data_IF_343443021767
#
_entry.id   IF_343443021767
#
_cell.length_a   1.000
_cell.length_b   1.000
_cell.length_c   1.000
_cell.angle_alpha   90.00
_cell.angle_beta   90.00
_cell.angle_gamma   90.00
#
_symmetry.space_group_name_H-M   'P 1'
#
loop_
_entity.id
_entity.type
_entity.pdbx_description
1 polymer ?
#
# COMPACT_ATOMS: atom_id res chain seq x y z
N UNK A 1 0.19 35.18 -39.42
CA UNK A 1 1.58 35.11 -38.18
C UNK A 1 0.37 34.96 -37.27
N UNK A 2 0.72 33.46 -36.59
CA UNK A 2 -0.25 32.94 -35.10
C UNK A 2 0.76 34.09 -34.02
N UNK A 3 -0.78 35.01 -33.44
CA UNK A 3 -0.55 35.61 -32.21
C UNK A 3 0.37 35.11 -31.43
N UNK A 4 1.84 35.75 -30.91
CA UNK A 4 2.63 35.06 -30.02
C UNK A 4 1.87 35.29 -28.56
N UNK A 5 1.74 34.25 -28.10
CA UNK A 5 1.10 33.50 -26.75
C UNK A 5 1.38 34.77 -25.76
N UNK A 6 0.89 34.96 -25.15
CA UNK A 6 1.51 35.87 -23.46
C UNK A 6 1.86 34.90 -22.98
N UNK A 7 2.55 35.71 -21.69
CA UNK A 7 3.28 34.94 -21.03
C UNK A 7 2.52 34.19 -20.15
N UNK A 8 1.79 34.82 -19.69
CA UNK A 8 0.52 33.73 -18.64
C UNK A 8 0.44 32.63 -19.26
N UNK A 9 -0.05 32.51 -20.62
CA UNK A 9 -0.74 31.93 -21.67
C UNK A 9 0.38 30.74 -21.37
N UNK A 10 1.66 30.70 -21.45
CA UNK A 10 2.64 30.17 -21.88
C UNK A 10 3.20 28.95 -20.50
N UNK A 11 2.87 29.78 -19.20
CA UNK A 11 2.82 29.47 -17.89
C UNK A 11 1.92 28.36 -17.88
N UNK A 12 0.42 28.41 -18.36
CA UNK A 12 -0.87 27.67 -17.78
C UNK A 12 -0.34 26.39 -18.85
N UNK A 13 0.19 26.34 -19.78
CA UNK A 13 0.36 25.51 -20.75
C UNK A 13 1.14 24.47 -20.19
N UNK A 14 2.54 25.30 -19.66
CA UNK A 14 3.96 24.30 -18.53
C UNK A 14 2.95 23.25 -17.78
N UNK A 15 2.49 24.24 -16.60
CA UNK A 15 1.46 23.81 -15.67
C UNK A 15 0.49 22.56 -16.46
N UNK A 16 -0.07 22.67 -17.33
CA UNK A 16 -1.22 21.50 -18.05
C UNK A 16 -0.23 20.27 -18.33
N UNK A 17 1.14 20.91 -19.01
CA UNK A 17 1.89 19.83 -19.45
C UNK A 17 2.52 18.91 -17.98
N UNK A 18 2.58 19.48 -17.02
CA UNK A 18 3.65 19.04 -15.83
C UNK A 18 2.35 18.11 -15.07
N UNK A 19 1.08 19.04 -15.12
CA UNK A 19 0.31 18.33 -14.85
C UNK A 19 -0.43 16.63 -14.78
N UNK A 20 -0.12 16.65 -16.26
CA UNK A 20 -0.36 15.38 -17.13
C UNK A 20 0.62 14.07 -16.33
N UNK A 21 2.06 14.74 -16.64
CA UNK A 21 2.81 13.90 -16.15
C UNK A 21 3.19 13.58 -14.50
N UNK A 22 2.82 14.19 -13.83
CA UNK A 22 2.31 13.19 -12.30
C UNK A 22 1.34 12.68 -12.39
N UNK A 23 0.38 12.63 -13.47
CA UNK A 23 -0.89 11.81 -13.55
C UNK A 23 -0.12 10.55 -14.17
N UNK A 24 0.21 10.59 -15.16
CA UNK A 24 1.01 9.75 -15.82
C UNK A 24 2.19 8.98 -15.01
N UNK A 25 2.76 9.20 -14.09
CA UNK A 25 3.84 8.96 -12.93
C UNK A 25 3.09 8.20 -12.02
N UNK A 26 2.12 8.45 -11.57
CA UNK A 26 1.17 7.63 -10.76
C UNK A 26 0.82 6.31 -10.99
N UNK A 27 0.78 5.97 -12.20
CA UNK A 27 0.57 4.48 -12.29
C UNK A 27 1.37 3.68 -12.07
N UNK A 28 2.87 4.23 -12.07
CA UNK A 28 3.91 3.79 -12.31
C UNK A 28 4.73 3.52 -10.12
N UNK A 29 3.91 4.00 -9.62
CA UNK A 29 4.81 4.60 -8.55
C UNK A 29 4.98 3.47 -7.22
N UNK A 30 5.45 3.24 -6.75
CA UNK A 30 6.06 2.44 -5.72
C UNK A 30 5.44 2.73 -4.23
N UNK A 31 4.70 2.51 -3.57
CA UNK A 31 3.91 3.33 -2.87
C UNK A 31 5.26 3.07 -1.35
N UNK A 32 5.40 1.67 -0.80
CA UNK A 32 6.45 1.77 0.06
C UNK A 32 7.74 2.45 0.53
N UNK A 33 8.41 2.70 -0.98
CA UNK A 33 9.46 3.80 -0.99
C UNK A 33 8.60 5.02 -0.91
N UNK A 34 7.66 5.51 -0.65
CA UNK A 34 7.60 7.17 -0.06
C UNK A 34 7.74 7.43 1.02
N UNK A 35 8.22 8.67 1.64
CA UNK A 35 8.51 8.36 3.39
C UNK A 35 6.84 8.54 3.80
N UNK A 36 5.90 9.57 3.10
CA UNK A 36 4.35 9.78 3.85
C UNK A 36 3.83 8.20 3.54
N UNK A 37 4.26 6.75 3.53
CA UNK A 37 3.62 6.15 3.56
C UNK A 37 4.81 4.72 4.58
N UNK A 38 6.10 5.55 4.59
CA UNK A 38 6.84 5.00 5.74
C UNK A 38 6.27 4.25 6.86
N UNK A 39 6.93 2.99 7.67
CA UNK A 39 6.39 2.56 8.43
C UNK A 39 6.92 3.26 9.74
N UNK A 40 6.12 3.82 10.76
CA UNK A 40 6.54 4.35 11.99
C UNK A 40 6.26 3.79 13.47
N UNK A 41 6.93 3.56 14.38
CA UNK A 41 6.05 3.21 15.72
C UNK A 41 6.21 4.62 16.37
N UNK A 42 5.01 4.36 17.02
CA UNK A 42 4.74 5.39 18.00
C UNK A 42 5.69 5.46 19.42
N UNK A 43 6.49 6.35 19.77
CA UNK A 43 7.05 6.99 20.77
C UNK A 43 6.10 6.52 21.80
N UNK A 44 4.95 7.02 22.38
CA UNK A 44 3.79 6.55 23.29
C UNK A 44 3.60 5.40 23.78
N UNK A 45 2.96 4.87 22.64
CA UNK A 45 2.03 3.86 22.71
C UNK A 45 2.42 2.33 21.56
N UNK A 46 3.83 2.59 21.33
CA UNK A 46 4.75 1.43 20.86
C UNK A 46 3.69 0.98 19.13
N UNK A 47 2.55 1.25 18.80
CA UNK A 47 2.29 0.42 18.10
C UNK A 47 2.88 0.85 16.62
N UNK A 48 2.77 0.21 15.48
CA UNK A 48 3.04 0.50 14.24
C UNK A 48 1.95 1.10 13.37
N UNK A 49 2.53 1.59 12.72
CA UNK A 49 1.50 2.55 12.13
C UNK A 49 2.33 3.22 10.70
N UNK A 50 1.59 4.04 9.74
CA UNK A 50 2.53 4.48 8.66
C UNK A 50 2.43 5.66 9.44
N UNK A 51 3.53 6.98 8.62
CA UNK A 51 4.41 7.84 8.80
C UNK A 51 2.91 8.92 8.88
N UNK A 52 2.70 9.14 10.42
CA UNK A 52 1.73 10.93 10.71
C UNK A 52 1.89 11.25 11.43
N UNK A 53 1.49 12.61 11.45
CA UNK A 53 1.65 13.94 11.90
C UNK A 53 0.78 13.52 13.94
N UNK A 54 -0.05 12.40 13.55
CA UNK A 54 0.00 12.41 15.32
C UNK A 54 -0.58 10.86 15.27
N UNK A 55 0.15 9.95 16.04
CA UNK A 55 -0.49 8.75 16.12
C UNK A 55 -2.32 8.45 15.95
N UNK A 56 -2.38 7.50 14.95
CA UNK A 56 -3.52 7.10 14.28
C UNK A 56 -3.98 6.55 15.93
N UNK A 57 -4.02 5.72 16.59
CA UNK A 57 -4.15 5.30 18.47
C UNK A 57 -4.13 5.96 19.43
N UNK A 58 -3.54 7.05 19.56
CA UNK A 58 -3.15 7.82 21.23
C UNK A 58 -2.96 9.17 20.75
N UNK A 59 -2.96 9.80 19.33
CA UNK A 59 -3.27 11.33 18.97
C UNK A 59 -1.97 11.70 19.60
N UNK A 60 -0.35 11.07 19.46
CA UNK A 60 0.14 11.70 20.65
C UNK A 60 1.06 11.90 19.24
N UNK A 61 2.16 13.42 19.44
CA UNK A 61 2.76 14.16 18.41
C UNK A 61 4.58 12.78 18.55
N UNK A 62 4.65 12.52 17.48
CA UNK A 62 6.03 11.65 17.37
C UNK A 62 7.12 12.44 17.87
N UNK A 63 8.35 12.38 18.56
CA UNK A 63 9.06 13.24 19.22
C UNK A 63 10.48 13.38 17.76
N UNK A 64 10.51 12.40 17.06
CA UNK A 64 11.15 12.47 15.85
C UNK A 64 10.24 12.54 14.67
N UNK A 65 9.79 13.58 14.22
CA UNK A 65 8.90 13.49 12.68
C UNK A 65 9.51 13.35 11.21
N UNK A 66 9.10 12.97 10.68
CA UNK A 66 9.88 11.98 9.35
C UNK A 66 8.75 12.78 8.47
N UNK A 67 9.74 13.90 7.05
CA UNK A 67 9.06 14.58 6.60
C UNK A 67 8.69 13.40 5.10
N UNK A 68 7.01 13.73 5.22
CA UNK A 68 6.45 13.09 4.08
C UNK A 68 7.06 12.92 2.52
N UNK A 69 7.71 14.50 2.50
CA UNK A 69 8.28 14.09 0.73
C UNK A 69 10.07 14.26 0.81
N UNK A 70 10.60 14.44 1.81
CA UNK A 70 12.06 13.88 1.80
C UNK A 70 12.87 13.10 2.33
N UNK A 71 12.13 12.59 3.69
CA UNK A 71 12.49 11.35 4.15
C UNK A 71 13.63 11.74 5.40
N UNK A 72 13.48 13.20 5.62
CA UNK A 72 14.43 13.88 6.76
C UNK A 72 13.58 14.19 7.77
N UNK A 73 14.50 13.85 9.00
CA UNK A 73 14.44 14.01 10.50
C UNK A 73 14.80 15.22 11.03
N UNK A 74 15.91 15.62 9.88
CA UNK A 74 16.81 17.53 10.49
C UNK A 74 16.37 18.33 9.53
N UNK A 75 15.94 19.32 9.42
CA UNK A 75 16.57 20.63 8.57
C UNK A 75 18.45 20.84 8.39
N UNK A 76 18.73 20.54 7.52
CA UNK A 76 20.48 20.67 7.13
C UNK A 76 20.17 21.89 6.93
N UNK A 77 21.05 23.01 7.57
CA UNK A 77 21.31 24.82 6.94
C UNK A 77 21.71 24.36 5.85
N UNK A 78 22.40 23.53 4.96
CA UNK A 78 23.46 23.50 3.61
C UNK A 78 22.55 23.72 2.44
N UNK A 79 21.36 23.40 2.86
CA UNK A 79 20.64 23.55 1.79
C UNK A 79 20.00 24.93 1.20
N UNK A 80 19.40 25.61 2.39
CA UNK A 80 19.11 27.26 2.22
C UNK A 80 17.23 27.37 1.22
N UNK A 81 17.05 26.52 1.56
CA UNK A 81 15.51 26.13 0.76
C UNK A 81 14.46 25.93 2.32
N UNK A 82 14.57 26.01 3.28
CA UNK A 82 14.01 26.28 4.56
C UNK A 82 13.57 27.54 4.52
N UNK A 83 12.10 27.59 4.47
CA UNK A 83 10.84 29.34 4.49
C UNK A 83 10.74 29.61 5.70
N UNK A 84 11.34 28.67 7.12
CA UNK A 84 11.75 29.55 8.33
C UNK A 84 12.71 29.08 8.37
N UNK A 85 13.74 30.62 8.69
CA UNK A 85 15.37 30.73 8.91
C UNK A 85 15.80 30.25 10.36
N UNK A 86 16.84 29.51 10.53
CA UNK A 86 17.15 29.11 11.56
C UNK A 86 18.37 29.10 11.45
N UNK A 87 19.43 30.31 12.18
CA UNK A 87 21.02 30.58 12.04
C UNK A 87 22.07 30.01 12.91
N UNK A 88 22.43 28.66 12.55
CA UNK A 88 23.72 28.02 13.21
C UNK A 88 23.31 26.62 13.58
N UNK A 89 21.25 26.27 13.92
CA UNK A 89 21.52 24.99 14.46
C UNK A 89 20.49 24.36 13.24
N UNK A 90 20.76 22.85 13.15
CA UNK A 90 19.76 21.93 12.85
C UNK A 90 18.61 21.99 13.54
N UNK A 91 17.68 22.38 12.70
CA UNK A 91 16.14 22.15 13.15
C UNK A 91 15.82 20.54 13.62
N UNK A 92 15.21 20.39 14.65
CA UNK A 92 14.65 18.26 14.53
C UNK A 92 13.23 18.65 15.07
N UNK A 93 12.80 17.74 15.77
CA UNK A 93 11.05 18.19 16.30
C UNK A 93 10.29 18.87 15.60
N UNK A 94 9.28 19.70 16.03
CA UNK A 94 8.33 20.57 15.65
C UNK A 94 8.92 21.92 14.91
N UNK A 95 10.19 22.04 15.58
CA UNK A 95 10.81 23.31 14.85
C UNK A 95 10.89 23.17 13.26
N UNK A 96 11.08 21.70 12.44
CA UNK A 96 11.44 21.71 11.06
C UNK A 96 9.99 21.26 10.41
N UNK A 97 8.96 21.00 11.35
CA UNK A 97 8.01 20.98 10.66
C UNK A 97 7.05 21.89 10.54
N UNK A 98 6.71 22.25 9.00
CA UNK A 98 5.58 23.09 8.12
C UNK A 98 4.48 23.38 7.95
N UNK A 99 3.85 21.75 7.55
CA UNK A 99 2.44 21.94 7.54
C UNK A 99 2.36 20.30 7.48
N UNK A 100 1.28 19.71 7.75
CA UNK A 100 -0.13 18.66 7.26
C UNK A 100 -0.04 18.75 5.83
N UNK A 101 -0.24 17.23 5.24
CA UNK A 101 -0.32 17.47 4.36
C UNK A 101 -2.39 16.57 4.12
N UNK A 102 -3.01 17.06 4.10
CA UNK A 102 -4.65 16.95 4.32
C UNK A 102 -5.15 15.29 3.18
N UNK A 103 -3.52 14.78 2.43
CA UNK A 103 -4.00 13.42 1.73
C UNK A 103 -3.27 12.30 2.17
N UNK A 104 -2.20 12.49 2.84
CA UNK A 104 -1.67 11.35 3.68
C UNK A 104 -1.29 11.02 5.33
N UNK A 105 -1.54 12.70 5.83
CA UNK A 105 -2.16 13.03 7.16
C UNK A 105 -0.82 12.82 7.92
N UNK A 106 0.63 13.04 7.38
CA UNK A 106 1.56 13.15 7.83
C UNK A 106 2.81 14.74 7.32
N UNK A 107 3.52 14.87 8.39
CA UNK A 107 4.26 15.86 8.00
C UNK A 107 4.91 16.29 7.16
N UNK A 108 4.69 17.55 6.76
CA UNK A 108 6.16 18.14 5.44
C UNK A 108 6.74 18.98 5.83
N UNK A 109 8.01 19.01 5.92
CA UNK A 109 9.15 20.11 6.62
C UNK A 109 9.26 21.55 6.04
N UNK A 110 8.90 22.72 6.55
CA UNK A 110 9.08 23.70 6.24
C UNK A 110 10.19 24.01 4.88
N UNK A 111 10.94 23.00 4.21
CA UNK A 111 11.56 23.54 2.93
C UNK A 111 10.39 24.20 2.04
N UNK A 112 10.88 24.91 1.00
CA UNK A 112 9.90 25.61 -0.15
C UNK A 112 9.86 24.35 -1.11
N UNK A 113 10.64 23.70 -1.51
CA UNK A 113 10.50 22.78 -2.39
C UNK A 113 9.56 21.69 -2.09
N UNK A 114 9.36 21.42 -0.58
CA UNK A 114 8.53 19.97 0.05
C UNK A 114 7.03 20.83 0.09
N UNK A 115 7.16 21.77 0.54
CA UNK A 115 5.80 22.25 0.84
C UNK A 115 4.61 22.69 -0.75
N UNK A 116 5.94 23.56 -1.66
CA UNK A 116 5.48 23.28 -2.52
C UNK A 116 4.71 22.25 -3.76
N UNK A 117 5.21 20.73 -3.72
CA UNK A 117 4.70 19.72 -4.24
C UNK A 117 4.42 19.08 -3.53
N UNK A 118 4.62 18.42 -2.12
CA UNK A 118 4.07 17.32 -1.84
C UNK A 118 2.79 17.27 -1.98
N UNK A 119 1.94 17.93 -2.06
CA UNK A 119 0.21 18.21 -2.28
C UNK A 119 -0.08 17.58 -3.28
N UNK A 120 0.77 18.29 -4.78
CA UNK A 120 0.55 18.02 -6.16
C UNK A 120 0.90 16.52 -6.78
N UNK A 121 1.77 16.13 -5.98
CA UNK A 121 2.61 15.10 -5.88
C UNK A 121 2.50 13.41 -5.08
N UNK A 122 1.39 13.85 -4.11
CA UNK A 122 1.24 13.36 -3.02
C UNK A 122 0.73 11.67 -3.47
N UNK A 123 1.12 10.60 -2.96
CA UNK A 123 0.97 9.11 -3.59
C UNK A 123 -0.48 8.47 -2.65
N UNK A 124 -0.42 9.28 -1.52
CA UNK A 124 -2.35 8.64 -1.71
C UNK A 124 -2.95 9.71 -1.40
N UNK A 125 -3.15 10.56 -2.59
CA UNK A 125 -4.13 11.45 -3.04
C UNK A 125 -5.38 10.98 -3.34
N UNK A 126 -5.61 10.20 -3.64
CA UNK A 126 -6.78 8.90 -3.93
C UNK A 126 -6.75 7.61 -3.48
N UNK A 127 -6.06 7.24 -2.35
CA UNK A 127 -5.97 5.96 -1.74
C UNK A 127 -6.99 5.73 -0.89
N UNK A 128 -7.78 5.07 -1.29
CA UNK A 128 -8.94 4.47 -0.66
C UNK A 128 -9.28 2.62 -0.98
N UNK A 129 -9.05 2.03 0.64
CA UNK A 129 -8.81 0.82 0.68
C UNK A 129 -9.74 0.29 -0.39
N UNK A 130 -10.06 -0.65 -0.87
CA UNK A 130 -10.62 -1.39 -2.35
C UNK A 130 -11.51 -2.31 -1.78
N UNK A 131 -11.13 -3.07 -0.24
CA UNK A 131 -12.03 -3.76 0.38
C UNK A 131 -12.47 -3.81 1.37
N UNK A 132 -12.27 -2.64 2.40
CA UNK A 132 -12.91 -1.99 3.38
C UNK A 132 -13.43 -0.31 3.56
N UNK A 133 -13.19 -0.26 1.98
CA UNK A 133 -13.80 1.59 1.57
C UNK A 133 -13.04 2.47 2.60
N UNK A 134 -12.21 2.12 3.35
CA UNK A 134 -11.45 3.03 4.31
C UNK A 134 -10.38 4.10 3.50
N UNK A 135 -10.73 5.07 3.88
CA UNK A 135 -9.68 6.42 3.60
C UNK A 135 -8.12 6.17 4.27
N UNK A 136 -7.23 6.93 4.03
CA UNK A 136 -5.97 7.42 4.73
C UNK A 136 -6.22 7.63 6.36
N UNK A 137 -7.68 8.46 6.43
CA UNK A 137 -7.42 9.12 7.40
C UNK A 137 -8.43 7.61 8.58
N UNK A 138 -8.67 6.91 8.00
CA UNK A 138 -9.62 5.74 8.75
C UNK A 138 -8.81 4.56 8.81
N UNK A 139 -8.04 4.74 9.18
CA UNK A 139 -6.85 3.56 9.29
C UNK A 139 -5.53 4.03 9.99
N UNK A 140 -4.86 3.29 10.32
CA UNK A 140 -3.54 3.74 10.99
C UNK A 140 -2.42 2.77 10.33
N UNK A 141 -2.84 1.45 9.43
CA UNK A 141 -1.56 0.96 8.44
C UNK A 141 -1.33 2.14 6.85
N UNK A 142 -0.33 1.03 6.77
CA UNK A 142 0.24 1.63 5.31
C UNK A 142 -0.24 1.32 4.38
N UNK A 143 -0.14 1.96 3.36
CA UNK A 143 -1.22 1.69 1.68
C UNK A 143 0.02 1.08 0.62
N UNK A 144 -0.58 -0.04 0.38
CA UNK A 144 -0.19 -0.76 -1.10
C UNK A 144 -1.18 -0.81 -1.93
N UNK A 145 -0.29 -1.35 -3.48
CA UNK A 145 -1.33 -1.38 -4.67
C UNK A 145 -1.25 -3.09 -5.03
N UNK A 146 -2.11 -3.80 -5.51
CA UNK A 146 -2.13 -4.74 -5.76
C UNK A 146 -2.01 -5.14 -7.05
N UNK A 147 0.03 -6.17 -6.95
CA UNK A 147 0.55 -6.13 -8.33
C UNK A 147 -0.54 -6.36 -9.68
N UNK A 148 -1.59 -6.88 -9.25
CA UNK A 148 -3.05 -7.56 -10.31
C UNK A 148 -3.72 -6.61 -11.15
N UNK A 149 -4.19 -5.81 -9.62
CA UNK A 149 -5.65 -5.26 -10.50
C UNK A 149 -4.73 -3.76 -10.37
N UNK A 150 -3.94 -3.27 -9.63
CA UNK A 150 -3.56 -2.01 -9.38
C UNK A 150 -4.86 -0.94 -8.19
N UNK A 151 -5.13 -1.82 -7.66
CA UNK A 151 -6.02 -1.35 -6.42
C UNK A 151 -5.42 -0.78 -5.08
N UNK A 152 -5.84 0.09 -4.43
CA UNK A 152 -4.99 0.37 -3.05
C UNK A 152 -5.94 -0.49 -2.75
N UNK A 153 -5.09 -1.01 -1.10
CA UNK A 153 -5.09 -1.87 -0.41
C UNK A 153 -4.30 -0.93 0.89
N UNK A 154 -5.18 -1.43 2.15
CA UNK A 154 -4.58 -1.22 3.52
C UNK A 154 -3.82 -2.60 3.89
N UNK A 155 -3.17 -2.36 4.75
CA UNK A 155 -2.24 -2.91 5.44
C UNK A 155 -2.60 -4.02 5.94
N UNK A 156 -3.77 -4.30 6.33
CA UNK A 156 -4.56 -5.76 7.07
C UNK A 156 -4.88 -6.14 5.78
N UNK A 157 -5.74 -5.48 4.89
CA UNK A 157 -6.48 -6.32 3.24
C UNK A 157 -5.52 -6.79 2.08
N UNK A 158 -4.03 -6.80 2.55
CA UNK A 158 -3.53 -6.78 1.17
C UNK A 158 -2.89 -7.99 0.94
N UNK A 159 -2.98 -8.45 1.98
CA UNK A 159 -2.60 -10.61 1.67
C UNK A 159 -4.10 -10.88 1.27
N UNK A 160 -5.46 -10.95 1.87
CA UNK A 160 -6.51 -11.88 1.36
C UNK A 160 -6.78 -11.13 -0.12
N UNK A 161 -6.45 -9.78 -0.27
CA UNK A 161 -7.13 -9.30 -1.88
C UNK A 161 -5.78 -9.79 -2.95
N UNK A 162 -4.65 -9.90 -2.32
CA UNK A 162 -3.78 -10.67 -3.48
C UNK A 162 -3.72 -11.74 -3.53
N UNK A 163 -3.80 -12.79 -2.70
CA UNK A 163 -4.30 -14.56 -3.06
C UNK A 163 -5.87 -14.44 -3.83
N UNK A 164 -6.62 -13.53 -3.68
CA UNK A 164 -8.19 -13.93 -4.00
C UNK A 164 -7.89 -13.34 -5.75
N UNK A 165 -6.98 -12.01 -5.77
CA UNK A 165 -7.22 -11.03 -6.77
C UNK A 165 -6.92 -11.79 -8.14
N UNK A 166 -6.07 -12.65 -8.11
CA UNK A 166 -5.78 -13.76 -9.55
C UNK A 166 -7.18 -14.58 -10.07
N UNK A 167 -7.67 -14.84 -9.34
CA UNK A 167 -9.24 -15.87 -8.91
C UNK A 167 -10.06 -14.51 -10.32
N UNK A 168 -10.53 -15.39 -11.35
CA UNK A 168 -11.68 -15.07 -11.98
C UNK A 168 -12.77 -15.49 -11.22
N UNK A 169 -14.07 -15.40 -10.67
CA UNK A 169 -15.31 -15.87 -9.91
C UNK A 169 -16.30 -16.53 -11.25
N UNK A 170 -16.05 -15.67 -12.82
CA UNK A 170 -17.02 -16.06 -13.91
C UNK A 170 -16.64 -17.34 -13.81
N UNK A 171 -18.32 -18.04 -13.59
CA UNK A 171 -18.23 -19.46 -14.46
C UNK A 171 -18.16 -19.31 -15.26
N UNK A 172 -18.48 -18.67 -16.38
CA UNK A 172 -18.91 -18.71 -17.61
C UNK A 172 -16.97 -18.55 -18.89
N UNK A 173 -16.38 -17.32 -17.86
CA UNK A 173 -15.03 -17.27 -18.74
C UNK A 173 -15.48 -16.85 -20.54
N UNK A 174 -16.45 -16.36 -20.76
CA UNK A 174 -17.29 -16.44 -21.96
C UNK A 174 -16.86 -14.77 -22.20
N UNK A 175 -16.79 -14.56 -23.65
CA UNK A 175 -15.95 -12.82 -23.69
C UNK A 175 -17.22 -12.04 -23.14
N UNK A 176 -17.15 -10.39 -22.88
CA UNK A 176 -18.18 -9.80 -22.21
C UNK A 176 -18.96 -9.33 -23.43
N UNK A 177 -18.40 -9.37 -24.43
CA UNK A 177 -19.15 -8.93 -25.75
C UNK A 177 -19.68 -9.96 -26.81
N UNK A 178 -19.01 -11.27 -26.30
CA UNK A 178 -20.03 -12.03 -27.36
C UNK A 178 -19.98 -13.58 -26.31
N UNK A 179 -20.63 -14.19 -26.49
CA UNK A 179 -20.58 -15.82 -25.62
C UNK A 179 -19.68 -16.35 -26.15
N UNK A 180 -19.10 -16.20 -26.76
CA UNK A 180 -17.77 -16.89 -26.92
C UNK A 180 -16.57 -16.89 -26.03
N UNK A 181 -15.71 -18.00 -25.77
CA UNK A 181 -14.53 -18.18 -24.93
C UNK A 181 -13.76 -16.86 -25.00
N UNK A 182 -13.52 -16.61 -23.82
CA UNK A 182 -12.58 -15.52 -23.55
C UNK A 182 -11.07 -15.97 -23.16
N UNK A 183 -10.26 -15.38 -24.26
CA UNK A 183 -9.03 -15.79 -24.39
C UNK A 183 -7.59 -15.31 -23.62
N UNK A 184 -8.85 -13.72 -22.70
CA UNK A 184 -8.19 -12.71 -22.61
C UNK A 184 -8.91 -12.17 -21.60
N UNK A 185 -8.49 -11.86 -19.85
CA UNK A 185 -9.07 -11.34 -18.80
C UNK A 185 -8.12 -10.40 -18.03
N UNK A 186 -8.62 -9.43 -18.06
CA UNK A 186 -8.75 -8.20 -17.58
C UNK A 186 -8.81 -7.99 -15.72
N UNK A 187 -7.63 -8.13 -14.96
CA UNK A 187 -7.59 -8.67 -13.62
C UNK A 187 -8.30 -7.32 -12.34
N UNK A 188 -8.17 -6.24 -13.14
CA UNK A 188 -9.07 -5.23 -12.82
C UNK A 188 -10.57 -4.78 -12.79
N UNK A 189 -11.17 -5.41 -14.33
CA UNK A 189 -12.56 -5.16 -14.28
C UNK A 189 -13.25 -6.77 -13.75
N UNK A 190 -12.49 -8.03 -13.50
CA UNK A 190 -12.94 -9.38 -13.62
C UNK A 190 -13.55 -9.91 -14.86
N UNK A 191 -13.15 -9.18 -16.50
CA UNK A 191 -14.21 -9.53 -17.33
C UNK A 191 -13.00 -10.54 -18.14
N UNK A 192 -13.36 -10.95 -18.99
CA UNK A 192 -13.13 -12.03 -19.90
C UNK A 192 -13.36 -11.49 -21.30
N UNK A 193 -12.65 -11.44 -22.47
CA UNK A 193 -12.83 -10.80 -23.74
C UNK A 193 -11.79 -12.10 -24.83
N UNK A 194 -12.40 -12.10 -26.12
CA UNK A 194 -12.14 -12.47 -27.17
C UNK A 194 -10.62 -12.46 -27.42
N UNK A 195 -10.02 -12.98 -28.90
CA UNK A 195 -9.17 -11.81 -29.49
C UNK A 195 -9.60 -10.67 -30.41
N UNK A 196 -10.36 -11.02 -30.97
CA UNK A 196 -11.60 -9.53 -31.59
C UNK A 196 -11.90 -8.65 -30.97
N UNK A 197 -12.56 -9.23 -29.72
CA UNK A 197 -13.48 -8.27 -28.89
C UNK A 197 -12.22 -7.11 -27.80
N UNK A 198 -10.78 -7.72 -27.46
CA UNK A 198 -9.70 -6.99 -26.97
C UNK A 198 -8.91 -6.32 -27.64
N UNK A 199 -9.00 -6.74 -29.19
CA UNK A 199 -8.63 -5.52 -29.98
C UNK A 199 -9.32 -4.49 -30.90
N UNK A 200 -9.13 -3.53 -30.51
CA UNK A 200 -9.78 -2.06 -30.71
C UNK A 200 -9.43 -1.98 -32.41
N UNK A 201 -10.17 -2.35 -33.27
CA UNK A 201 -10.07 -2.07 -34.78
C UNK A 201 -9.36 -0.60 -34.99
N UNK A 202 -7.76 -0.87 -35.73
CA UNK A 202 -7.44 0.30 -36.31
C UNK A 202 -6.45 0.71 -35.35
N UNK A 203 -6.28 -0.04 -34.64
CA UNK A 203 -4.64 0.18 -33.60
C UNK A 203 -3.52 -0.62 -33.71
N UNK A 204 -2.61 -0.05 -34.22
CA UNK A 204 -1.68 -0.75 -34.10
C UNK A 204 -1.34 -0.96 -32.41
N UNK A 205 -1.06 -2.87 -32.33
CA UNK A 205 -0.37 -3.03 -31.38
C UNK A 205 1.11 -3.31 -31.44
N UNK A 206 2.04 -3.19 -30.24
CA UNK A 206 3.33 -3.29 -30.81
C UNK A 206 3.26 -5.34 -29.82
N UNK A 207 4.21 -6.00 -30.86
CA UNK A 207 4.82 -7.51 -30.83
C UNK A 207 4.70 -7.52 -28.92
N UNK A 208 4.58 -8.37 -28.28
CA UNK A 208 5.25 -8.81 -27.39
C UNK A 208 4.50 -8.10 -26.07
N UNK A 209 3.62 -6.71 -26.00
CA UNK A 209 2.74 -6.22 -25.04
C UNK A 209 1.46 -6.58 -24.74
N UNK A 210 1.56 -6.74 -23.55
CA UNK A 210 -0.37 -7.25 -22.85
C UNK A 210 -0.94 -6.69 -23.70
N UNK A 211 -2.01 -6.55 -24.25
CA UNK A 211 -3.31 -5.93 -24.94
C UNK A 211 -4.06 -5.14 -23.66
N UNK A 212 -4.47 -3.73 -24.14
CA UNK A 212 -4.86 -2.75 -23.25
C UNK A 212 -6.34 -3.54 -22.45
N UNK A 213 -6.82 -3.71 -21.79
CA UNK A 213 -8.81 -3.53 -21.60
C UNK A 213 -9.56 -2.65 -22.05
N UNK A 214 -10.64 -3.23 -23.41
CA UNK A 214 -11.36 -2.15 -23.78
C UNK A 214 -11.96 -1.41 -23.07
N UNK A 215 -12.35 -1.72 -21.80
CA UNK A 215 -13.39 -1.16 -20.79
C UNK A 215 -12.61 -0.41 -20.09
N UNK A 216 -11.04 -0.62 -19.18
CA UNK A 216 -10.69 0.87 -18.44
C UNK A 216 -9.00 0.18 -18.66
N UNK A 217 -8.56 -0.05 -19.63
CA UNK A 217 -7.30 0.04 -20.65
C UNK A 217 -6.18 -0.44 -19.62
N UNK A 218 -6.32 -1.17 -19.05
CA UNK A 218 -5.57 -2.19 -17.49
C UNK A 218 -4.82 -2.75 -18.76
N UNK A 219 -3.79 -3.58 -18.06
CA UNK A 219 -3.25 -4.64 -19.17
C UNK A 219 -3.70 -5.91 -19.15
N UNK A 220 -4.17 -6.79 -20.09
CA UNK A 220 -5.16 -7.98 -19.63
C UNK A 220 -3.85 -9.07 -19.58
N UNK A 221 -4.37 -10.15 -18.97
CA UNK A 221 -3.45 -11.26 -18.94
C UNK A 221 -3.99 -12.56 -19.37
N UNK A 222 -3.59 -13.51 -19.99
CA UNK A 222 -4.27 -14.58 -20.95
C UNK A 222 -4.84 -15.38 -19.74
N UNK A 223 -5.74 -15.58 -19.87
CA UNK A 223 -6.82 -16.88 -18.98
C UNK A 223 -6.20 -17.65 -18.55
N UNK A 224 -5.70 -18.79 -19.58
CA UNK A 224 -4.98 -19.69 -19.61
C UNK A 224 -3.87 -19.49 -18.35
N UNK A 225 -3.57 -18.72 -18.26
CA UNK A 225 -2.11 -18.41 -17.26
C UNK A 225 -2.47 -17.89 -15.88
N UNK A 226 -3.91 -17.86 -15.70
CA UNK A 226 -4.45 -17.52 -14.60
C UNK A 226 -4.56 -18.69 -13.50
N UNK A 227 -4.34 -19.02 -12.48
CA UNK A 227 -4.52 -20.23 -11.21
C UNK A 227 -6.03 -20.34 -11.54
N UNK A 228 -6.88 -21.23 -12.37
CA UNK A 228 -8.47 -21.77 -11.94
C UNK A 228 -8.53 -22.77 -11.18
N UNK A 229 -8.67 -22.07 -10.05
CA UNK A 229 -8.73 -23.44 -8.79
C UNK A 229 -10.47 -23.41 -8.79
N UNK A 230 -10.78 -24.58 -9.15
CA UNK A 230 -12.53 -24.70 -9.05
C UNK A 230 -12.51 -24.93 -7.52
N UNK A 231 -11.45 -25.14 -6.64
CA UNK A 231 -11.64 -24.99 -4.95
C UNK A 231 -11.45 -24.14 -4.76
N UNK A 232 -12.57 -23.64 -4.21
CA UNK A 232 -12.05 -22.19 -3.14
C UNK A 232 -11.98 -22.45 -1.71
N UNK A 233 -10.46 -22.45 -1.32
CA UNK A 233 -10.59 -22.25 -0.37
C UNK A 233 -10.29 -20.98 0.36
N UNK A 234 -11.13 -20.82 1.23
CA UNK A 234 -11.37 -19.82 2.14
C UNK A 234 -10.60 -19.59 3.29
N UNK A 235 -9.49 -18.32 2.64
CA UNK A 235 -8.34 -18.78 3.88
C UNK A 235 -9.54 -17.70 4.74
N UNK A 236 -10.12 -17.66 5.45
CA UNK A 236 -10.26 -16.71 7.04
C UNK A 236 -9.71 -16.88 8.51
N UNK A 237 -9.48 -15.87 8.82
CA UNK A 237 -9.62 -15.85 10.03
C UNK A 237 -10.57 -16.56 10.54
N UNK A 238 -10.32 -18.21 10.98
CA UNK A 238 -11.58 -18.37 12.31
C UNK A 238 -11.69 -17.91 13.18
N UNK A 239 -12.32 -16.75 13.87
CA UNK A 239 -12.92 -15.89 14.16
C UNK A 239 -13.03 -17.09 15.70
N UNK A 240 -12.67 -17.45 16.69
CA UNK A 240 -13.21 -18.41 17.91
C UNK A 240 -14.76 -17.86 18.31
N UNK A 241 -15.65 -18.23 17.44
CA UNK A 241 -16.88 -18.25 17.61
C UNK A 241 -17.51 -18.71 19.40
N UNK A 242 -17.71 -17.99 20.23
CA UNK A 242 -18.69 -18.65 21.33
C UNK A 242 -19.57 -19.37 20.94
N UNK A 243 -19.42 -20.86 21.67
CA UNK A 243 -20.68 -21.70 21.07
C UNK A 243 -22.02 -20.96 21.92
N UNK A 244 -22.88 -20.36 21.50
CA UNK A 244 -24.13 -20.55 21.10
C UNK A 244 -24.62 -21.82 21.84
N UNK A 245 -25.27 -21.89 23.02
CA UNK A 245 -26.24 -23.35 23.76
C UNK A 245 -27.47 -23.01 22.79
N UNK A 246 -27.49 -24.34 22.36
CA UNK A 246 -28.78 -24.90 22.15
C UNK A 246 -28.85 -26.48 21.95
N UNK A 247 -29.53 -27.03 23.61
CA UNK A 247 -29.83 -27.89 23.54
C UNK A 247 -30.72 -28.84 22.93
N UNK A 248 -30.20 -30.27 22.57
CA UNK A 248 -30.81 -31.79 22.54
C UNK A 248 -30.15 -33.00 21.80
N UNK A 249 -29.47 -34.24 22.98
CA UNK A 249 -29.88 -35.03 22.58
C UNK A 249 -30.25 -36.18 21.25
N UNK A 250 -29.70 -37.44 21.16
CA UNK A 250 -29.44 -38.35 22.01
C UNK A 250 -28.32 -38.96 20.99
N UNK A 251 -27.33 -39.55 21.26
CA UNK A 251 -26.93 -41.06 21.14
C UNK A 251 -25.43 -41.99 22.18
N UNK A 252 -26.09 -43.15 22.11
CA UNK A 252 -24.88 -43.40 23.23
C UNK A 252 -23.22 -44.17 22.73
N UNK A 253 -23.04 -45.21 24.11
CA UNK A 253 -21.63 -45.88 23.60
C UNK A 253 -20.57 -45.38 23.00
N UNK A 254 -19.36 -45.41 23.17
CA UNK A 254 -18.65 -46.84 24.17
C UNK A 254 -17.05 -46.06 25.20
N UNK A 255 -16.84 -46.37 26.09
CA UNK A 255 -15.83 -46.54 27.01
C UNK A 255 -14.45 -46.92 26.33
N UNK A 256 -13.49 -46.21 26.29
CA UNK A 256 -11.96 -46.85 25.95
C UNK A 256 -10.87 -45.90 26.52
N UNK A 257 -10.57 -46.07 27.78
CA UNK A 257 -9.54 -45.42 28.85
C UNK A 257 -8.06 -45.93 28.27
N UNK A 258 -7.44 -45.44 28.06
CA UNK A 258 -6.34 -45.33 27.81
C UNK A 258 -4.72 -44.11 27.60
N UNK A 259 -4.49 -43.86 29.02
CA UNK A 259 -3.48 -43.40 29.08
C UNK A 259 -2.40 -44.02 29.10
N UNK A 260 -1.48 -43.65 28.61
CA UNK A 260 0.10 -44.17 29.02
C UNK A 260 0.92 -42.80 28.66
N UNK A 261 2.11 -42.40 29.56
CA UNK A 261 2.90 -41.75 30.21
C UNK A 261 4.08 -41.37 29.33
N UNK A 262 4.84 -40.06 28.75
CA UNK A 262 6.12 -39.58 29.39
C UNK A 262 6.05 -38.26 28.01
N UNK A 263 6.73 -37.18 29.11
CA UNK A 263 7.51 -36.75 29.71
C UNK A 263 8.78 -35.96 29.10
N UNK A 264 9.11 -35.01 30.03
CA UNK A 264 10.13 -33.87 29.82
C UNK A 264 9.79 -32.87 28.45
N UNK A 265 10.12 -31.59 28.70
CA UNK A 265 11.24 -30.45 29.51
C UNK A 265 11.22 -29.21 28.97
N UNK A 266 11.38 -27.95 30.01
CA UNK A 266 11.18 -26.88 29.42
C UNK A 266 12.33 -26.48 29.49
N UNK A 267 12.80 -25.78 28.31
CA UNK A 267 14.38 -24.83 28.18
C UNK A 267 14.29 -23.41 28.84
N UNK A 268 14.47 -23.37 29.67
CA UNK A 268 15.02 -21.74 29.96
C UNK A 268 16.29 -21.67 29.60
N UNK A 269 16.78 -20.57 28.32
CA UNK A 269 18.57 -20.03 28.32
C UNK A 269 18.81 -18.99 28.72
N UNK A 270 19.74 -19.56 29.76
CA UNK A 270 19.97 -18.26 30.61
C UNK A 270 21.27 -17.62 29.81
N UNK A 271 21.72 -16.19 30.81
CA UNK A 271 22.07 -15.45 30.42
C UNK A 271 23.76 -15.75 30.06
N UNK A 272 24.91 -15.65 29.37
CA UNK A 272 26.27 -15.76 29.38
C UNK A 272 27.07 -14.24 29.17
N UNK A 273 27.06 -13.46 30.22
CA UNK A 273 28.22 -12.29 30.81
C UNK A 273 29.23 -13.02 30.75
N UNK A 274 29.69 -12.55 29.76
CA UNK A 274 31.99 -13.07 30.09
C UNK A 274 32.31 -11.45 29.58
N UNK A 275 33.13 -11.06 30.87
CA UNK A 275 33.65 -9.77 30.78
C UNK A 275 35.12 -10.51 31.26
N UNK A 276 36.33 -10.39 30.26
CA UNK A 276 37.69 -10.68 30.80
C UNK A 276 38.62 -9.12 30.35
N UNK A 277 39.08 -9.10 31.10
CA UNK A 277 39.80 -7.68 31.06
C UNK A 277 41.20 -8.46 31.52
N UNK A 278 42.28 -8.26 30.60
CA UNK A 278 44.01 -8.58 31.01
C UNK A 278 44.52 -6.82 30.46
N UNK A 279 45.09 -6.35 31.39
CA UNK A 279 46.65 -5.20 30.96
C UNK A 279 47.54 -6.47 31.19
N UNK A 280 48.93 -6.12 30.20
CA UNK A 280 50.13 -5.58 30.52
C UNK A 280 51.45 -6.32 29.69
N UNK A 281 52.24 -5.10 29.21
CA UNK A 281 53.46 -4.68 28.97
C UNK A 281 54.06 -5.35 27.86
N UNK A 282 54.32 -4.65 26.64
CA UNK A 282 55.34 -4.94 26.05
C UNK A 282 55.60 -3.43 25.29
#
# INVERSE_FOLDING_TARGET
MPKKKTGQRKKAEKQKMRQKEIRAAKDNLELPKYPCNANMVCDRCQRKQKNRAFCYFCQSVQRLPVCAQCGKVKCMLKTGDCVVHHPGVYTTGLGMVGAICDFCEAWVCHGRRCLTTHACSCPLQDAVCAECERGVWDHGGRIFKCSYCSAFLCEDDQFEHQASCQVLESENFKCQSCNKLGQYSCLKCKTCYCEDHVRRKGFKYEKNKPLPCPKCGYETSQTKDLSMSTRSHKFGRQGHGVAEDDSNEDDEDDDYEYSPDNDYEYCEDEEDDDDDDDERHG
#
